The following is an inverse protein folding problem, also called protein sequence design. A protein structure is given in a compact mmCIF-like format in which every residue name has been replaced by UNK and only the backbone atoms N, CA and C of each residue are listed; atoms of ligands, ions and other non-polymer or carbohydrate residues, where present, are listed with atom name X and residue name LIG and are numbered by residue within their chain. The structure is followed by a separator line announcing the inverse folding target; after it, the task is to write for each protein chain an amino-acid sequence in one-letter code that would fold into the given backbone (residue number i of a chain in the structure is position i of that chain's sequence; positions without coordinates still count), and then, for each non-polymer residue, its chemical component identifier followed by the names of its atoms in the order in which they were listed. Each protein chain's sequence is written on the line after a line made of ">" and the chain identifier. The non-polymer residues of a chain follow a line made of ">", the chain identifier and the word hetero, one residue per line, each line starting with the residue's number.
data_IF_097732578291
#
_entry.id   IF_097732578291
#
_cell.length_a   1.000
_cell.length_b   1.000
_cell.length_c   1.000
_cell.angle_alpha   90.00
_cell.angle_beta   90.00
_cell.angle_gamma   90.00
#
_symmetry.space_group_name_H-M   'P 1'
#
loop_
_entity.id
_entity.type
_entity.pdbx_description
1 polymer ?
#
# COMPACT_ATOMS: atom_id res chain seq x y z
N UNK A 1 -3.48 -53.07 40.28
CA UNK A 1 -3.99 -52.06 40.12
C UNK A 1 -3.55 -50.90 38.58
N UNK A 2 -4.71 -50.71 38.08
CA UNK A 2 -4.24 -50.07 36.71
C UNK A 2 -4.92 -48.45 37.39
N UNK A 3 -3.99 -47.95 37.22
CA UNK A 3 -3.99 -46.54 37.22
C UNK A 3 -4.80 -46.02 35.70
N UNK A 4 -5.78 -45.98 35.71
CA UNK A 4 -6.64 -45.49 34.63
C UNK A 4 -5.94 -43.95 34.26
N UNK A 5 -5.47 -44.07 33.06
CA UNK A 5 -5.00 -42.85 32.55
C UNK A 5 -5.70 -41.53 32.28
N UNK A 6 -6.12 -40.80 33.32
CA UNK A 6 -7.01 -39.33 32.91
C UNK A 6 -6.39 -38.93 31.46
N UNK A 7 -7.34 -39.54 30.65
CA UNK A 7 -7.37 -38.83 29.20
C UNK A 7 -7.39 -37.88 29.33
N UNK A 8 -6.52 -36.78 28.38
CA UNK A 8 -6.63 -35.44 28.90
C UNK A 8 -7.26 -34.87 27.95
N UNK A 9 -8.66 -34.84 27.71
CA UNK A 9 -9.65 -34.36 26.60
C UNK A 9 -9.81 -32.29 27.05
N UNK A 10 -8.84 -31.99 26.67
CA UNK A 10 -8.46 -30.79 26.53
C UNK A 10 -7.27 -29.82 26.06
N UNK A 11 -6.70 -28.69 25.78
CA UNK A 11 -6.00 -28.41 25.67
C UNK A 11 -5.85 -27.75 26.81
N UNK A 12 -3.71 -27.33 26.93
CA UNK A 12 -3.64 -26.65 27.92
C UNK A 12 -4.27 -25.16 28.28
N UNK A 13 -4.41 -24.61 28.98
CA UNK A 13 -5.21 -23.34 28.74
C UNK A 13 -4.45 -21.87 28.04
N UNK A 14 -2.65 -22.00 28.04
CA UNK A 14 -2.47 -21.20 27.41
C UNK A 14 -2.49 -21.39 25.64
N UNK A 15 -2.18 -23.28 25.18
CA UNK A 15 -2.96 -23.17 23.98
C UNK A 15 -4.31 -22.38 22.97
N UNK A 16 -5.37 -22.78 24.29
CA UNK A 16 -6.31 -22.27 24.35
C UNK A 16 -6.53 -20.70 24.39
N UNK A 17 -5.72 -19.73 24.68
CA UNK A 17 -5.47 -18.34 25.18
C UNK A 17 -4.98 -18.08 23.80
N UNK A 18 -3.67 -18.51 23.11
CA UNK A 18 -3.20 -18.21 21.72
C UNK A 18 -4.42 -18.34 20.70
N UNK A 19 -5.49 -19.18 20.86
CA UNK A 19 -6.02 -19.45 19.66
C UNK A 19 -6.92 -18.92 19.71
N UNK A 20 -7.89 -18.49 20.58
CA UNK A 20 -9.10 -16.98 20.64
C UNK A 20 -8.13 -15.86 20.16
N UNK A 21 -6.81 -15.37 21.19
CA UNK A 21 -6.32 -14.58 20.51
C UNK A 21 -5.97 -14.14 19.37
N UNK A 22 -5.45 -15.21 18.41
CA UNK A 22 -5.24 -15.04 17.35
C UNK A 22 -6.21 -15.16 16.29
N UNK A 23 -7.00 -16.25 16.46
CA UNK A 23 -8.62 -15.83 15.89
C UNK A 23 -9.42 -14.62 15.65
N UNK A 24 -9.48 -13.99 17.34
CA UNK A 24 -10.30 -12.67 17.18
C UNK A 24 -9.03 -11.70 16.28
N UNK A 25 -7.81 -11.64 16.87
CA UNK A 25 -6.84 -11.08 15.57
C UNK A 25 -7.00 -10.71 14.16
N UNK A 26 -6.91 -11.73 13.73
CA UNK A 26 -7.29 -12.28 12.07
C UNK A 26 -8.78 -11.87 11.92
N UNK A 27 -9.83 -12.29 12.43
CA UNK A 27 -11.20 -11.95 12.41
C UNK A 27 -10.90 -10.32 12.68
N UNK A 28 -10.85 -9.62 13.04
CA UNK A 28 -10.71 -8.45 13.50
C UNK A 28 -10.26 -7.46 11.98
N UNK A 29 -8.65 -8.01 11.25
CA UNK A 29 -7.73 -7.92 10.73
C UNK A 29 -7.93 -7.57 8.85
N UNK A 30 -8.63 -8.98 9.11
CA UNK A 30 -9.19 -9.15 7.50
C UNK A 30 -10.35 -7.84 6.73
N UNK A 31 -11.02 -7.89 7.74
CA UNK A 31 -12.16 -6.52 7.50
C UNK A 31 -11.61 -5.35 7.33
N UNK A 32 -10.87 -4.67 8.33
CA UNK A 32 -9.94 -3.92 8.75
C UNK A 32 -9.06 -3.79 7.00
N UNK A 33 -8.66 -4.89 6.49
CA UNK A 33 -7.75 -4.82 5.36
C UNK A 33 -8.27 -4.77 4.03
N UNK A 34 -10.03 -5.17 4.23
CA UNK A 34 -10.66 -5.01 3.06
C UNK A 34 -11.19 -3.67 3.01
N UNK A 35 -11.42 -3.30 4.05
CA UNK A 35 -12.17 -1.40 4.47
C UNK A 35 -10.83 -0.55 3.83
N UNK A 36 -9.53 -0.72 3.86
CA UNK A 36 -8.54 0.81 3.97
C UNK A 36 -8.37 -0.03 2.74
N UNK A 37 -7.87 -1.43 1.86
CA UNK A 37 -7.66 -1.21 0.33
C UNK A 37 -8.95 -1.04 -0.41
N UNK A 38 -10.03 -0.72 -0.61
CA UNK A 38 -11.41 0.06 -1.33
C UNK A 38 -10.92 1.18 -0.97
N UNK A 39 -10.74 1.85 0.28
CA UNK A 39 -10.20 3.33 0.73
C UNK A 39 -9.10 3.99 -0.47
N UNK A 40 -7.90 3.07 -0.68
CA UNK A 40 -6.89 3.13 -1.58
C UNK A 40 -7.19 3.40 -2.75
N UNK A 41 -7.99 2.65 -3.42
CA UNK A 41 -8.58 2.38 -4.86
C UNK A 41 -9.56 3.34 -4.58
N UNK A 42 -9.68 4.23 -3.75
CA UNK A 42 -11.40 5.35 -3.73
C UNK A 42 -9.81 6.65 -4.17
N UNK A 43 -9.12 6.43 -3.47
CA UNK A 43 -7.65 7.87 -3.49
C UNK A 43 -7.85 8.42 -2.42
N UNK A 44 -8.76 7.93 -1.04
CA UNK A 44 -8.57 8.37 -0.02
C UNK A 44 -7.47 8.03 0.68
N UNK A 45 -6.99 9.05 1.09
CA UNK A 45 -5.59 8.85 1.95
C UNK A 45 -5.24 9.81 3.08
N UNK A 46 -6.70 9.96 3.93
CA UNK A 46 -7.16 10.62 5.22
C UNK A 46 -5.98 10.18 5.97
N UNK A 47 -6.11 11.00 6.95
CA UNK A 47 -4.97 10.34 8.50
C UNK A 47 -5.74 9.01 8.60
N UNK A 48 -7.37 8.86 8.97
CA UNK A 48 -7.49 7.86 9.33
C UNK A 48 -7.43 6.37 8.56
N UNK A 49 -7.46 6.72 7.25
CA UNK A 49 -6.76 5.22 6.57
C UNK A 49 -5.27 5.49 6.58
N UNK A 50 -4.54 6.25 6.72
CA UNK A 50 -3.19 5.70 7.16
C UNK A 50 -2.74 5.06 8.29
N UNK A 51 -3.43 5.41 9.73
CA UNK A 51 -3.65 4.83 10.66
C UNK A 51 -3.97 3.74 10.47
N UNK A 52 -5.38 3.15 9.35
CA UNK A 52 -5.40 2.36 9.65
C UNK A 52 -4.28 1.29 8.79
N UNK A 53 -3.82 1.56 7.82
CA UNK A 53 -2.90 0.87 7.56
C UNK A 53 -1.60 0.31 8.85
N UNK A 54 -1.33 1.25 9.35
CA UNK A 54 -0.48 0.59 10.48
C UNK A 54 -0.92 0.27 11.48
N UNK A 55 -2.12 0.20 11.95
CA UNK A 55 -2.40 -0.87 12.65
C UNK A 55 -3.04 -2.26 12.03
N UNK A 56 -3.23 -2.36 10.77
CA UNK A 56 -3.23 -3.89 10.02
C UNK A 56 -2.09 -4.18 10.04
N UNK A 57 -0.96 -3.84 9.38
CA UNK A 57 0.18 -4.20 9.73
C UNK A 57 0.57 -4.50 11.31
N UNK A 58 0.56 -3.79 12.00
CA UNK A 58 1.00 -4.26 13.91
C UNK A 58 0.41 -5.19 14.23
N UNK A 59 -0.86 -5.17 13.12
CA UNK A 59 -1.79 -6.95 14.09
C UNK A 59 -1.09 -7.94 13.48
N UNK A 60 -1.10 -7.70 12.20
CA UNK A 60 -0.55 -8.92 11.22
C UNK A 60 0.76 -8.93 11.58
N UNK A 61 1.52 -8.46 12.14
CA UNK A 61 3.17 -8.81 12.71
C UNK A 61 2.76 -9.65 14.23
N UNK A 62 1.51 -9.06 14.92
CA UNK A 62 1.73 -9.95 16.31
C UNK A 62 1.11 -10.97 16.14
N UNK A 63 0.27 -11.22 15.33
CA UNK A 63 -0.38 -12.33 14.19
C UNK A 63 0.42 -13.95 14.19
N UNK A 64 1.74 -13.00 13.67
CA UNK A 64 2.90 -13.73 13.32
C UNK A 64 3.95 -14.18 14.60
N UNK A 65 4.19 -13.55 15.48
CA UNK A 65 4.95 -13.60 16.21
C UNK A 65 4.08 -14.69 17.71
N UNK A 66 2.66 -14.58 17.83
CA UNK A 66 2.07 -15.62 18.13
C UNK A 66 1.76 -16.73 17.81
N UNK A 67 1.81 -16.77 16.41
CA UNK A 67 1.76 -18.06 15.90
C UNK A 67 2.80 -18.73 15.73
N UNK A 68 4.30 -18.26 15.71
CA UNK A 68 5.45 -18.87 15.92
C UNK A 68 5.50 -19.65 17.28
N UNK A 69 4.97 -18.62 18.33
CA UNK A 69 4.55 -19.06 20.22
C UNK A 69 4.10 -20.21 19.83
N UNK A 70 2.58 -20.03 18.92
CA UNK A 70 1.93 -21.78 18.85
C UNK A 70 2.44 -22.29 18.44
N UNK A 71 2.95 -22.74 17.55
CA UNK A 71 3.88 -23.54 16.74
C UNK A 71 5.31 -24.15 17.81
N UNK A 72 5.51 -23.43 18.30
CA UNK A 72 6.63 -24.09 19.82
C UNK A 72 5.90 -24.59 20.47
N UNK A 73 4.79 -23.88 21.00
CA UNK A 73 4.19 -24.40 21.90
C UNK A 73 3.19 -26.24 21.52
N UNK A 74 3.11 -26.11 20.33
CA UNK A 74 2.36 -27.26 19.42
C UNK A 74 3.57 -28.75 19.26
N UNK A 75 4.58 -27.73 19.40
CA UNK A 75 6.11 -28.51 19.20
C UNK A 75 5.91 -29.73 20.33
N UNK A 76 5.86 -29.09 21.79
CA UNK A 76 6.64 -29.36 22.60
C UNK A 76 5.22 -29.83 23.53
N UNK A 77 4.28 -30.16 23.51
CA UNK A 77 2.76 -30.19 24.31
C UNK A 77 2.02 -31.12 22.94
N UNK A 78 1.94 -32.50 24.02
CA UNK A 78 0.87 -33.33 23.25
C UNK A 78 -0.61 -32.60 23.22
N UNK A 79 -0.85 -33.07 21.78
CA UNK A 79 -2.67 -32.77 21.46
C UNK A 79 -3.51 -33.73 22.45
N UNK A 80 -4.74 -33.03 22.74
CA UNK A 80 -5.43 -34.29 23.03
C UNK A 80 -5.88 -34.92 21.93
N UNK A 81 -6.42 -36.44 22.34
CA UNK A 81 -6.88 -37.75 21.07
C UNK A 81 -7.67 -37.10 19.78
N UNK A 82 -7.88 -37.11 19.18
CA UNK A 82 -9.16 -37.21 18.36
C UNK A 82 -9.85 -38.08 18.82
N UNK A 83 -11.34 -37.63 18.49
CA UNK A 83 -12.33 -38.93 19.36
C UNK A 83 -12.33 -40.29 18.43
N UNK A 84 -12.50 -41.14 19.55
CA UNK A 84 -12.28 -42.61 18.86
C UNK A 84 -13.04 -43.34 17.50
N UNK A 85 -14.34 -42.26 17.49
CA UNK A 85 -15.61 -42.93 16.59
C UNK A 85 -15.53 -42.03 15.00
N UNK A 86 -14.41 -41.21 15.15
CA UNK A 86 -14.02 -40.01 13.90
C UNK A 86 -13.41 -40.94 12.63
N UNK A 87 -14.37 -41.08 11.43
CA UNK A 87 -14.07 -41.25 10.51
C UNK A 87 -12.40 -41.28 10.25
N UNK A 88 -11.62 -41.50 9.63
CA UNK A 88 -9.99 -41.70 9.37
C UNK A 88 -10.07 -40.24 8.22
N UNK A 89 -10.91 -40.09 7.18
CA UNK A 89 -11.09 -38.72 6.03
C UNK A 89 -11.10 -38.05 7.26
N UNK A 90 -12.23 -37.66 8.29
CA UNK A 90 -12.32 -36.64 8.99
C UNK A 90 -11.14 -36.30 9.98
N UNK A 91 -10.03 -37.02 10.11
CA UNK A 91 -8.95 -36.82 11.15
C UNK A 91 -8.02 -36.03 9.79
N UNK A 92 -8.13 -37.10 9.27
CA UNK A 92 -7.01 -36.60 7.79
C UNK A 92 -7.20 -34.98 7.52
N UNK A 93 -8.06 -34.69 7.13
CA UNK A 93 -9.23 -33.51 7.36
C UNK A 93 -8.39 -32.66 7.92
N UNK A 94 -9.00 -32.97 9.28
CA UNK A 94 -8.60 -31.53 10.23
C UNK A 94 -7.25 -31.50 10.69
N UNK A 95 -5.99 -32.54 10.57
CA UNK A 95 -4.79 -32.12 9.94
C UNK A 95 -4.38 -31.59 9.14
N UNK A 96 -4.75 -31.66 8.24
CA UNK A 96 -4.80 -30.83 6.67
C UNK A 96 -4.67 -29.66 6.82
N UNK A 97 -6.77 -29.39 7.28
CA UNK A 97 -6.71 -27.80 7.96
C UNK A 97 -5.83 -27.30 8.77
N UNK A 98 -5.36 -27.81 10.05
CA UNK A 98 -4.54 -27.32 10.85
C UNK A 98 -3.45 -27.26 10.20
N UNK A 99 -2.87 -27.54 9.45
CA UNK A 99 -1.27 -27.81 8.61
C UNK A 99 -1.38 -26.52 7.75
N UNK A 100 -2.59 -25.99 7.19
CA UNK A 100 -3.01 -24.88 6.36
C UNK A 100 -3.13 -23.74 6.87
N UNK A 101 -3.75 -23.99 8.24
CA UNK A 101 -3.59 -22.65 8.92
C UNK A 101 -2.19 -22.23 9.49
N UNK A 102 -1.61 -23.37 9.92
CA UNK A 102 0.16 -22.80 10.43
C UNK A 102 0.71 -22.27 9.10
N UNK A 103 0.91 -22.74 7.76
CA UNK A 103 1.21 -22.14 6.78
C UNK A 103 0.54 -20.77 6.77
N UNK A 104 -0.68 -20.44 6.50
CA UNK A 104 -1.64 -18.81 5.95
C UNK A 104 -0.91 -17.93 7.16
N UNK A 105 -0.98 -18.46 8.85
CA UNK A 105 -0.95 -17.63 9.63
C UNK A 105 0.83 -17.62 9.34
N UNK A 106 1.68 -17.61 9.10
CA UNK A 106 2.93 -17.48 9.05
C UNK A 106 3.22 -16.79 7.23
N UNK A 107 2.66 -17.44 6.55
CA UNK A 107 2.66 -16.52 4.77
C UNK A 107 2.17 -15.34 4.33
N UNK A 108 0.78 -15.24 5.66
CA UNK A 108 -0.24 -13.87 5.28
C UNK A 108 0.86 -12.92 5.76
N UNK A 109 0.75 -12.80 6.95
CA UNK A 109 1.97 -12.00 7.62
C UNK A 109 3.34 -11.24 7.10
N UNK A 110 3.96 -12.60 6.91
CA UNK A 110 4.89 -12.31 6.08
C UNK A 110 5.22 -11.98 4.70
N UNK A 111 4.00 -12.12 3.62
CA UNK A 111 3.79 -11.54 2.25
C UNK A 111 3.90 -10.23 2.59
N UNK A 112 2.65 -9.69 4.06
CA UNK A 112 2.26 -8.29 4.06
C UNK A 112 3.42 -7.49 4.41
N UNK A 113 4.48 -7.87 5.10
CA UNK A 113 5.95 -7.48 5.40
C UNK A 113 6.60 -7.45 4.41
N UNK A 114 6.67 -8.39 3.19
CA UNK A 114 7.41 -8.13 2.46
C UNK A 114 6.56 -7.30 1.55
N UNK A 115 5.72 -6.88 1.00
CA UNK A 115 5.09 -5.82 0.63
C UNK A 115 5.33 -4.52 0.84
N UNK A 116 5.67 -4.43 2.02
CA UNK A 116 5.90 -3.08 2.72
C UNK A 116 7.20 -2.59 2.37
N UNK A 117 8.03 -3.50 2.71
CA UNK A 117 9.53 -3.79 2.97
C UNK A 117 9.77 -3.12 1.14
N UNK A 118 9.22 -3.54 0.06
CA UNK A 118 9.57 -3.13 -1.17
C UNK A 118 9.29 -1.53 -1.47
N UNK A 119 8.47 -1.05 -1.26
CA UNK A 119 8.84 0.68 -0.61
C UNK A 119 8.07 0.70 -1.89
N UNK A 120 6.91 0.05 -2.37
CA UNK A 120 6.37 0.38 -3.63
C UNK A 120 4.94 0.74 -3.79
N UNK A 121 4.13 1.64 -4.13
CA UNK A 121 2.89 1.72 -4.23
C UNK A 121 2.03 1.01 -5.73
N UNK A 122 1.59 -0.37 -5.31
CA UNK A 122 1.15 -0.83 -6.57
C UNK A 122 -0.52 0.25 -7.27
N UNK A 123 -1.08 0.82 -6.47
CA UNK A 123 -1.62 1.43 -6.91
C UNK A 123 -1.53 2.88 -7.66
N UNK A 124 -0.38 3.12 -7.30
CA UNK A 124 -0.20 4.63 -7.84
C UNK A 124 1.67 4.41 -8.81
N UNK A 125 2.06 3.02 -8.66
CA UNK A 125 3.04 2.61 -9.77
C UNK A 125 4.24 3.42 -9.64
N UNK A 126 4.64 3.67 -8.53
CA UNK A 126 5.68 4.75 -7.96
C UNK A 126 6.31 4.43 -6.69
N UNK A 127 7.75 4.68 -6.00
CA UNK A 127 8.31 4.54 -5.30
C UNK A 127 7.49 4.70 -4.02
N UNK A 128 7.15 4.28 -2.99
CA UNK A 128 6.21 4.86 -1.47
C UNK A 128 6.78 4.47 -0.71
N UNK A 129 8.07 4.68 0.28
CA UNK A 129 8.66 4.25 1.61
C UNK A 129 7.81 4.57 2.79
N UNK A 130 6.79 3.99 3.22
CA UNK A 130 6.35 4.37 4.45
C UNK A 130 7.05 3.11 5.57
N UNK A 131 7.47 3.77 6.39
CA UNK A 131 8.00 3.49 8.08
C UNK A 131 6.75 2.26 8.56
N UNK A 132 6.97 1.37 8.77
CA UNK A 132 6.37 0.52 9.44
C UNK A 132 6.83 0.58 10.98
N UNK A 133 5.33 1.31 11.47
CA UNK A 133 6.01 1.26 12.99
C UNK A 133 4.57 0.29 14.04
N UNK A 134 5.48 -0.61 14.69
CA UNK A 134 4.56 -1.24 15.84
C UNK A 134 3.75 -0.50 16.36
N UNK A 135 2.34 -0.43 16.58
CA UNK A 135 1.56 0.37 17.15
C UNK A 135 2.06 1.38 17.48
N UNK A 136 2.84 2.33 16.42
CA UNK A 136 3.38 3.43 16.86
C UNK A 136 4.66 3.39 17.64
N UNK A 137 4.94 2.61 18.67
CA UNK A 137 6.03 2.63 19.74
C UNK A 137 8.05 2.73 18.90
N UNK A 138 8.01 1.51 17.69
CA UNK A 138 8.86 1.33 17.26
C UNK A 138 9.10 0.91 15.73
N UNK A 139 10.29 1.47 14.64
CA UNK A 139 9.70 1.04 13.59
C UNK A 139 10.53 -0.19 13.51
N UNK A 140 9.77 -0.73 12.39
CA UNK A 140 9.69 -2.75 11.85
C UNK A 140 11.01 -2.33 10.90
N UNK A 141 11.93 -2.75 10.43
CA UNK A 141 13.32 -2.60 9.60
C UNK A 141 12.38 -3.34 8.66
N UNK A 142 12.65 -3.22 6.77
CA UNK A 142 12.66 -3.52 5.98
C UNK A 142 13.20 -5.00 6.23
N UNK A 143 13.01 -6.15 4.74
CA UNK A 143 13.23 -7.33 4.88
C UNK A 143 14.31 -6.92 3.59
N UNK A 144 15.05 -8.08 4.00
CA UNK A 144 16.73 -7.99 3.15
C UNK A 144 17.01 -6.52 1.77
N UNK A 145 16.93 -5.49 2.82
CA UNK A 145 17.32 -3.72 2.11
C UNK A 145 16.17 -3.73 1.02
N UNK A 146 15.75 -4.44 0.60
CA UNK A 146 13.88 -4.05 -0.82
C UNK A 146 14.01 -2.44 -0.80
N UNK A 147 13.59 -1.85 0.62
CA UNK A 147 13.75 -0.37 0.21
C UNK A 147 14.81 0.39 -0.85
N UNK A 148 15.73 -0.42 -1.11
CA UNK A 148 17.25 0.24 -1.27
C UNK A 148 17.39 -0.65 -2.55
N UNK A 149 16.42 -1.61 -3.24
CA UNK A 149 16.62 -2.16 -4.56
C UNK A 149 16.06 -1.54 -5.61
N UNK A 150 16.95 -1.44 -6.74
CA UNK A 150 16.40 -1.27 -7.96
C UNK A 150 14.85 -1.02 -8.03
N UNK A 151 14.17 -0.09 -9.04
CA UNK A 151 12.78 -0.07 -8.57
C UNK A 151 12.04 -0.76 -9.40
N UNK A 152 12.46 -1.00 -10.70
CA UNK A 152 11.88 -2.80 -11.49
C UNK A 152 12.33 -3.79 -10.35
N UNK A 153 12.70 -4.00 -9.27
CA UNK A 153 12.82 -4.96 -8.44
C UNK A 153 11.98 -4.99 -7.18
N UNK A 154 11.69 -3.95 -7.33
CA UNK A 154 10.85 -3.33 -6.08
C UNK A 154 9.52 -3.71 -6.55
N UNK A 155 8.64 -2.62 -7.77
CA UNK A 155 7.63 -2.61 -8.57
C UNK A 155 6.88 -4.12 -8.67
N UNK A 156 8.27 -4.94 -9.14
CA UNK A 156 7.79 -6.60 -9.43
C UNK A 156 7.77 -7.05 -8.25
N UNK A 157 8.41 -7.34 -7.13
CA UNK A 157 8.28 -7.91 -5.91
C UNK A 157 7.14 -7.18 -5.14
N UNK A 158 6.64 -6.14 -5.43
CA UNK A 158 5.77 -5.59 -4.72
C UNK A 158 4.28 -5.89 -5.06
N UNK A 159 3.80 -5.86 -6.52
CA UNK A 159 3.23 -6.87 -7.02
C UNK A 159 2.69 -8.42 -6.89
N UNK A 160 3.74 -8.88 -7.05
CA UNK A 160 3.50 -10.40 -6.68
C UNK A 160 3.12 -10.90 -5.53
N UNK A 161 3.54 -10.24 -4.42
CA UNK A 161 3.92 -10.22 -3.04
C UNK A 161 2.34 -9.54 -2.26
N UNK A 162 1.84 -8.50 -3.29
CA UNK A 162 0.41 -8.16 -2.53
C UNK A 162 -0.69 -9.09 -3.34
N UNK A 163 -0.23 -9.80 -4.75
CA UNK A 163 -1.38 -10.59 -5.52
C UNK A 163 -1.18 -11.78 -4.28
N UNK A 164 -0.05 -11.95 -4.07
CA UNK A 164 -0.26 -13.50 -3.13
C UNK A 164 -0.79 -13.34 -1.57
N UNK A 165 -0.78 -12.15 -1.32
CA UNK A 165 -1.28 -11.84 0.40
C UNK A 165 -3.14 -11.54 -0.30
N UNK A 166 -3.30 -11.16 -1.23
CA UNK A 166 -4.56 -10.84 -1.17
C UNK A 166 -5.14 -12.54 -1.38
N UNK A 167 -4.70 -13.34 -2.31
CA UNK A 167 -4.80 -14.87 -2.29
C UNK A 167 -4.94 -15.79 -0.85
N UNK A 168 -3.77 -15.44 -0.33
CA UNK A 168 -3.62 -16.16 1.12
C UNK A 168 -4.79 -15.56 1.87
N UNK A 169 -5.01 -14.24 1.92
CA UNK A 169 -6.56 -13.67 2.80
C UNK A 169 -7.62 -14.39 2.25
N UNK A 170 -8.45 -15.04 1.41
CA UNK A 170 -9.63 -15.12 0.82
C UNK A 170 -9.43 -16.64 1.29
N UNK A 171 -8.02 -17.38 1.02
CA UNK A 171 -7.72 -18.65 1.20
C UNK A 171 -8.24 -19.09 2.35
N UNK A 172 -7.49 -18.29 3.69
CA UNK A 172 -7.64 -18.41 5.01
C UNK A 172 -9.09 -17.74 5.56
N UNK A 173 -9.79 -17.07 5.09
CA UNK A 173 -10.98 -16.56 5.58
C UNK A 173 -11.93 -18.25 4.70
N UNK A 174 -11.66 -18.56 3.85
CA UNK A 174 -12.52 -19.64 3.30
C UNK A 174 -12.44 -20.83 4.14
N UNK A 175 -10.69 -21.46 4.64
CA UNK A 175 -10.74 -21.91 5.85
C UNK A 175 -10.94 -21.93 6.68
N UNK A 176 -11.33 -20.17 7.63
CA UNK A 176 -12.06 -20.16 8.51
C UNK A 176 -12.99 -20.43 8.64
N UNK A 177 -13.84 -20.09 7.66
CA UNK A 177 -15.60 -20.73 7.60
C UNK A 177 -16.02 -21.87 7.63
N UNK A 178 -14.65 -23.29 6.90
CA UNK A 178 -14.81 -24.51 6.96
C UNK A 178 -14.63 -25.04 8.08
N UNK A 179 -13.87 -24.23 8.81
CA UNK A 179 -12.97 -24.85 10.35
C UNK A 179 -14.28 -24.22 11.41
N UNK A 180 -14.92 -23.44 11.03
CA UNK A 180 -15.95 -23.14 11.96
C UNK A 180 -17.35 -23.84 11.92
N UNK A 181 -17.57 -24.07 10.59
CA UNK A 181 -18.71 -24.94 10.38
C UNK A 181 -18.46 -26.55 11.01
N UNK A 182 -17.14 -27.21 10.79
CA UNK A 182 -16.79 -28.07 11.10
C UNK A 182 -17.16 -28.34 12.56
N UNK A 183 -16.37 -27.35 13.60
CA UNK A 183 -16.73 -27.12 14.71
C UNK A 183 -18.12 -27.48 15.45
N UNK A 184 -19.05 -26.71 14.51
CA UNK A 184 -20.44 -26.61 14.56
C UNK A 184 -21.40 -27.38 14.37
N UNK A 185 -20.71 -28.70 13.30
CA UNK A 185 -21.34 -29.60 13.18
C UNK A 185 -20.65 -30.68 13.85
N UNK A 186 -19.48 -30.89 14.90
CA UNK A 186 -19.34 -31.55 15.72
C UNK A 186 -19.75 -31.20 17.06
N UNK A 187 -20.30 -29.88 17.28
CA UNK A 187 -21.02 -29.84 18.70
C UNK A 187 -22.66 -30.23 18.58
N UNK A 188 -23.44 -30.11 17.30
CA UNK A 188 -24.69 -30.05 16.99
C UNK A 188 -25.29 -31.36 16.45
N UNK A 189 -24.53 -31.92 15.99
CA UNK A 189 -24.95 -33.41 14.64
C UNK A 189 -23.90 -34.19 15.16
N UNK A 190 -22.55 -34.69 15.80
CA UNK A 190 -21.85 -35.58 15.59
C UNK A 190 -21.88 -35.43 17.06
N UNK A 191 -22.47 -34.88 17.93
CA UNK A 191 -22.64 -34.48 19.38
C UNK A 191 -21.25 -34.85 20.27
N UNK A 192 -20.21 -34.42 19.61
CA UNK A 192 -18.62 -35.30 20.23
C UNK A 192 -17.90 -33.99 21.31
N UNK A 193 -16.79 -34.47 21.59
CA UNK A 193 -15.97 -33.48 22.41
C UNK A 193 -14.98 -32.41 21.94
N UNK A 194 -15.13 -32.27 20.49
CA UNK A 194 -14.29 -31.50 19.74
C UNK A 194 -13.77 -30.13 19.98
N UNK A 195 -15.25 -29.66 20.27
CA UNK A 195 -15.45 -27.93 20.46
C UNK A 195 -14.77 -27.93 21.93
N UNK A 196 -15.32 -28.87 22.76
CA UNK A 196 -14.83 -28.95 23.87
C UNK A 196 -13.69 -28.52 24.60
N UNK A 197 -12.73 -29.33 23.35
CA UNK A 197 -11.14 -28.95 23.75
C UNK A 197 -11.06 -27.93 23.24
N UNK A 198 -11.15 -26.55 22.94
CA UNK A 198 -10.82 -25.77 23.00
C UNK A 198 -11.74 -24.58 23.42
N UNK A 199 -13.10 -24.28 23.89
CA UNK A 199 -13.98 -23.52 24.54
C UNK A 199 -14.29 -23.61 26.11
N UNK A 200 -13.21 -22.62 26.84
CA UNK A 200 -13.36 -22.74 28.30
C UNK A 200 -14.57 -22.60 29.11
N UNK A 201 -14.54 -23.88 29.65
CA UNK A 201 -16.31 -24.12 30.23
C UNK A 201 -16.91 -25.17 29.82
N UNK A 202 -16.81 -25.22 28.43
CA UNK A 202 -17.82 -26.00 27.68
C UNK A 202 -17.71 -27.30 27.84
N UNK A 203 -18.50 -28.40 28.48
CA UNK A 203 -18.39 -29.94 29.06
C UNK A 203 -18.66 -30.28 27.57
N UNK A 204 -17.45 -31.62 27.30
CA UNK A 204 -18.02 -32.02 26.62
C UNK A 204 -19.52 -32.26 26.11
N UNK A 205 -20.51 -32.43 25.69
CA UNK A 205 -21.69 -32.85 25.46
C UNK A 205 -21.64 -34.53 25.63
N UNK A 206 -22.18 -35.40 26.50
CA UNK A 206 -22.46 -36.72 26.15
C UNK A 206 -21.24 -37.83 26.05
N UNK A 207 -20.30 -38.10 27.17
CA UNK A 207 -20.09 -39.24 27.42
C UNK A 207 -20.57 -40.71 27.17
N UNK A 208 -21.48 -40.89 26.49
CA UNK A 208 -22.39 -42.28 26.42
C UNK A 208 -23.44 -42.43 24.96
N UNK A 209 -23.04 -43.44 24.27
CA UNK A 209 -23.68 -44.48 23.46
C UNK A 209 -23.52 -43.88 21.86
N UNK A 210 -22.27 -44.83 21.53
CA UNK A 210 -22.45 -44.81 19.94
C UNK A 210 -23.78 -45.13 19.00
N UNK A 211 -24.53 -44.65 18.69
CA UNK A 211 -25.84 -44.26 18.08
C UNK A 211 -25.25 -44.62 16.35
N UNK A 212 -25.29 -45.33 15.56
CA UNK A 212 -24.86 -45.79 14.28
C UNK A 212 -25.03 -44.51 13.45
N UNK A 213 -23.86 -44.25 12.77
CA UNK A 213 -24.48 -43.52 11.21
C UNK A 213 -25.15 -43.76 9.68
N UNK A 214 -26.19 -42.59 9.88
CA UNK A 214 -26.93 -42.61 8.73
C UNK A 214 -25.97 -42.20 7.66
N UNK A 215 -25.29 -43.11 7.11
CA UNK A 215 -24.83 -42.90 5.64
C UNK A 215 -25.46 -42.20 4.87
N UNK A 216 -27.01 -41.18 4.09
CA UNK A 216 -27.44 -40.61 3.73
C UNK A 216 -27.37 -39.24 4.05
N UNK A 217 -26.90 -38.80 5.56
CA UNK A 217 -26.57 -37.26 6.50
C UNK A 217 -24.96 -36.96 5.86
N UNK A 218 -24.03 -38.30 5.67
CA UNK A 218 -22.94 -38.20 5.85
C UNK A 218 -22.26 -37.50 4.16
N UNK A 219 -23.25 -37.98 3.20
CA UNK A 219 -23.30 -37.51 1.76
C UNK A 219 -23.38 -36.33 1.49
N UNK A 220 -24.70 -35.65 2.01
CA UNK A 220 -25.20 -34.28 1.68
C UNK A 220 -24.10 -32.58 2.35
N UNK A 221 -23.66 -33.21 3.71
CA UNK A 221 -22.22 -32.36 4.55
C UNK A 221 -21.20 -32.74 3.26
N UNK A 222 -20.54 -33.78 3.49
CA UNK A 222 -19.34 -34.04 2.50
C UNK A 222 -19.81 -33.20 1.17
N UNK A 223 -20.85 -33.18 0.46
CA UNK A 223 -20.66 -32.69 -0.71
C UNK A 223 -20.66 -31.14 -0.27
N UNK A 224 -21.08 -30.98 0.44
CA UNK A 224 -20.97 -28.85 0.80
C UNK A 224 -19.48 -28.74 1.30
N UNK A 225 -18.90 -29.51 2.01
CA UNK A 225 -17.08 -29.95 2.27
C UNK A 225 -16.56 -30.00 0.90
N UNK A 226 -17.26 -31.10 -0.24
CA UNK A 226 -16.24 -30.75 -1.53
C UNK A 226 -16.70 -29.62 -2.60
N UNK A 227 -17.71 -28.85 -2.26
CA UNK A 227 -18.18 -27.99 -3.05
C UNK A 227 -17.12 -26.55 -2.91
N UNK A 228 -17.11 -26.48 -0.82
CA UNK A 228 -16.51 -25.19 -0.53
C UNK A 228 -14.63 -25.52 -0.74
N UNK A 229 -14.93 -26.66 -0.93
CA UNK A 229 -13.00 -26.98 -0.68
C UNK A 229 -12.79 -26.54 -2.46
N UNK A 230 -13.66 -27.22 -3.43
CA UNK A 230 -13.35 -27.02 -4.66
C UNK A 230 -13.50 -25.54 -5.42
N UNK A 231 -14.10 -24.97 -4.67
CA UNK A 231 -14.57 -23.35 -4.46
C UNK A 231 -13.23 -22.41 -4.02
N UNK A 232 -12.19 -23.23 -2.79
CA UNK A 232 -11.10 -22.59 -2.55
C UNK A 232 -9.77 -22.89 -3.51
N UNK A 233 -10.00 -24.02 -4.06
CA UNK A 233 -9.26 -24.71 -5.25
C UNK A 233 -9.21 -23.78 -6.19
N UNK A 234 -10.65 -23.59 -7.19
CA UNK A 234 -10.73 -23.15 -8.28
C UNK A 234 -10.45 -20.86 -7.38
N UNK A 235 -10.65 -20.80 -6.69
CA UNK A 235 -10.74 -19.21 -6.20
C UNK A 235 -9.21 -19.02 -6.32
N UNK A 236 -7.72 -20.29 -5.64
CA UNK A 236 -6.73 -20.55 -5.95
C UNK A 236 -6.25 -20.44 -7.42
N UNK A 237 -6.74 -21.79 -8.23
CA UNK A 237 -6.71 -21.37 -9.71
C UNK A 237 -6.43 -20.63 -10.29
N UNK A 238 -7.44 -19.72 -9.93
CA UNK A 238 -7.74 -18.39 -10.94
C UNK A 238 -7.08 -17.39 -10.92
N UNK A 239 -6.56 -17.41 -9.30
CA UNK A 239 -5.62 -16.01 -8.90
C UNK A 239 -4.26 -16.56 -9.68
N UNK A 240 -4.12 -17.64 -10.02
CA UNK A 240 -2.55 -17.80 -10.61
C UNK A 240 -2.73 -17.71 -11.71
N UNK A 241 -4.03 -18.08 -12.28
CA UNK A 241 -3.58 -18.22 -13.68
C UNK A 241 -4.70 -17.37 -14.34
N UNK A 242 -5.29 -16.09 -14.49
CA UNK A 242 -5.34 -14.70 -15.06
C UNK A 242 -4.09 -14.12 -15.45
N UNK A 243 -3.60 -14.13 -16.06
CA UNK A 243 -3.03 -12.54 -16.41
C UNK A 243 -3.91 -11.47 -16.65
N UNK A 244 -3.07 -11.00 -15.16
CA UNK A 244 -3.57 -9.47 -15.03
C UNK A 244 -3.18 -8.87 -16.11
N UNK A 245 -3.57 -8.31 -16.95
CA UNK A 245 -2.95 -7.26 -18.24
C UNK A 245 -2.05 -6.77 -17.39
N UNK A 246 -0.91 -6.82 -18.39
CA UNK A 246 -0.41 -5.31 -18.17
C UNK A 246 -0.78 -3.95 -18.66
N UNK A 247 -0.95 -2.87 -17.73
CA UNK A 247 -1.70 -1.73 -17.96
C UNK A 247 -1.14 -1.38 -18.85
N UNK A 248 -1.62 -1.09 -20.15
CA UNK A 248 -0.87 -0.18 -21.62
C UNK A 248 -0.04 0.60 -21.17
N UNK A 249 1.20 0.97 -21.48
CA UNK A 249 2.26 1.59 -21.11
C UNK A 249 1.39 2.98 -20.87
N UNK A 250 1.33 4.23 -19.74
CA UNK A 250 0.61 5.45 -19.81
C UNK A 250 1.16 5.97 -21.58
N UNK A 251 0.79 6.62 -22.38
CA UNK A 251 0.96 7.38 -23.28
C UNK A 251 1.41 8.62 -22.92
N UNK A 252 2.85 8.94 -23.39
CA UNK A 252 3.89 9.73 -22.61
C UNK A 252 2.82 11.31 -22.36
N UNK A 253 2.91 11.90 -21.82
CA UNK A 253 2.16 13.51 -21.73
C UNK A 253 2.62 13.89 -22.73
N UNK A 254 1.78 14.31 -23.38
CA UNK A 254 1.95 15.00 -24.98
C UNK A 254 1.71 16.15 -24.21
N UNK A 255 2.34 17.48 -23.83
CA UNK A 255 1.96 18.63 -23.58
C UNK A 255 1.89 19.24 -24.72
N UNK A 256 0.84 19.45 -25.19
CA UNK A 256 -0.13 20.49 -26.34
C UNK A 256 0.38 21.99 -26.24
N UNK A 257 1.20 22.59 -26.67
CA UNK A 257 1.66 24.10 -26.84
C UNK A 257 0.31 24.59 -27.46
N UNK A 258 -0.53 25.41 -26.65
CA UNK A 258 -1.40 26.64 -27.48
C UNK A 258 -0.40 27.67 -27.35
N UNK A 259 -0.20 27.79 -28.70
CA UNK A 259 0.34 29.35 -29.06
C UNK A 259 -0.90 30.22 -28.95
N UNK A 260 -0.40 31.21 -27.80
CA UNK A 260 -0.84 32.60 -27.84
C UNK A 260 -0.90 33.11 -29.01
N UNK A 261 -1.97 33.53 -29.51
CA UNK A 261 -2.09 34.86 -30.48
C UNK A 261 -1.81 35.67 -29.75
N UNK A 262 -0.75 36.83 -30.54
CA UNK A 262 -0.54 38.60 -30.21
C UNK A 262 -1.84 38.69 -30.60
N UNK A 263 -2.71 39.39 -29.40
CA UNK A 263 -3.59 40.15 -29.69
C UNK A 263 -3.10 41.65 -29.35
N UNK A 264 -2.93 41.80 -31.14
CA UNK A 264 -2.77 43.72 -30.68
C UNK A 264 -3.70 44.55 -30.92
N UNK A 265 -3.44 44.91 -30.40
CA UNK A 265 -4.74 46.16 -29.46
C UNK A 265 -4.17 47.28 -30.48
N UNK A 266 -5.14 48.05 -30.98
CA UNK A 266 -5.99 48.96 -32.19
C UNK A 266 -5.88 50.32 -32.12
N UNK A 267 -4.64 50.96 -32.77
CA UNK A 267 -4.12 52.41 -33.32
C UNK A 267 -4.29 52.40 -34.41
N UNK A 268 -4.95 52.70 -35.65
CA UNK A 268 -5.27 53.49 -36.49
C UNK A 268 -3.88 54.43 -36.77
N UNK A 269 -3.23 54.54 -38.24
CA UNK A 269 -3.26 55.27 -38.89
C UNK A 269 -2.75 54.58 -40.49
N UNK A 270 -3.46 55.39 -41.32
CA UNK A 270 -3.70 55.13 -43.04
C UNK A 270 -2.48 55.10 -43.57
N UNK A 271 -2.57 54.29 -44.42
CA UNK A 271 -2.14 54.83 -46.32
C UNK A 271 -1.96 53.55 -47.09
N UNK A 272 -2.58 53.35 -48.37
CA UNK A 272 -2.42 51.81 -49.91
C UNK A 272 -1.05 52.11 -49.99
N UNK A 273 -1.01 50.58 -50.51
CA UNK A 273 -0.68 50.56 -51.36
C UNK A 273 -0.32 49.53 -52.20
N UNK A 274 -0.89 48.15 -52.50
CA UNK A 274 -0.74 47.49 -54.10
C UNK A 274 0.38 46.77 -54.25
N UNK A 275 0.82 45.56 -54.15
CA UNK A 275 1.32 44.35 -54.99
C UNK A 275 2.86 43.83 -55.14
N UNK A 276 2.93 43.07 -54.54
CA UNK A 276 3.57 41.49 -55.11
C UNK A 276 4.84 41.67 -56.37
N UNK A 277 5.23 40.62 -56.82
CA UNK A 277 6.74 40.49 -56.00
C UNK A 277 7.72 40.24 -56.34
N UNK A 278 8.83 39.45 -56.28
CA UNK A 278 9.89 38.45 -56.56
C UNK A 278 11.40 38.96 -56.06
N UNK A 279 11.94 38.43 -55.62
CA UNK A 279 13.33 37.75 -56.00
C UNK A 279 14.83 38.12 -55.92
N UNK A 280 15.69 37.42 -55.08
CA UNK A 280 17.09 37.10 -55.76
C UNK A 280 18.21 38.09 -54.72
N UNK A 281 19.00 37.92 -54.03
CA UNK A 281 20.15 37.48 -53.29
C UNK A 281 20.93 38.93 -52.99
N UNK A 282 21.63 38.88 -51.91
CA UNK A 282 23.00 39.13 -51.48
C UNK A 282 23.14 39.33 -49.86
N UNK A 283 23.86 38.26 -49.38
CA UNK A 283 24.37 38.53 -48.13
C UNK A 283 25.18 39.85 -47.83
N UNK A 284 24.43 40.97 -46.87
CA UNK A 284 24.68 41.87 -45.67
C UNK A 284 24.57 41.38 -44.75
N UNK A 285 25.47 41.93 -44.12
CA UNK A 285 26.51 41.78 -42.72
C UNK A 285 25.69 42.56 -42.45
N UNK A 286 24.15 41.77 -41.26
CA UNK A 286 23.50 42.87 -40.10
C UNK A 286 24.61 43.05 -39.35
N UNK A 287 24.91 44.48 -39.45
CA UNK A 287 25.54 45.17 -37.74
C UNK A 287 25.14 44.83 -36.58
N UNK A 288 26.05 44.22 -35.73
CA UNK A 288 25.34 43.99 -34.39
C UNK A 288 25.12 45.17 -33.78
N UNK A 289 23.78 45.74 -33.21
CA UNK A 289 23.38 46.37 -32.55
C UNK A 289 24.53 47.11 -31.24
N UNK A 290 25.63 47.46 -31.38
CA UNK A 290 26.81 47.70 -30.35
C UNK A 290 25.31 48.71 -29.22
N UNK A 291 25.29 47.46 -27.59
CA UNK A 291 24.59 48.41 -27.34
C UNK A 291 24.76 49.58 -26.77
N UNK A 292 23.53 50.14 -26.85
CA UNK A 292 23.66 51.83 -26.47
C UNK A 292 23.75 52.16 -25.28
N UNK A 293 25.31 52.62 -24.84
CA UNK A 293 25.47 53.08 -23.07
C UNK A 293 24.37 53.25 -22.06
N UNK A 294 24.18 52.36 -21.57
CA UNK A 294 23.40 52.75 -19.84
C UNK A 294 22.31 53.11 -19.59
N UNK A 295 21.20 52.16 -20.18
CA UNK A 295 19.97 52.35 -19.58
C UNK A 295 19.49 51.29 -18.15
N UNK A 296 18.72 51.75 -17.78
CA UNK A 296 17.84 50.99 -16.80
C UNK A 296 17.61 49.48 -17.75
N UNK A 297 17.74 48.10 -17.39
CA UNK A 297 17.14 47.16 -18.31
C UNK A 297 15.99 46.65 -17.41
N UNK A 298 14.79 45.98 -18.05
CA UNK A 298 14.61 45.45 -17.12
C UNK A 298 13.63 43.83 -17.65
N UNK A 299 14.15 42.40 -17.35
CA UNK A 299 13.97 41.48 -18.00
C UNK A 299 12.99 40.78 -16.87
N UNK A 300 12.09 40.06 -17.87
CA UNK A 300 11.09 38.77 -17.34
C UNK A 300 11.80 37.39 -17.58
N UNK A 301 12.37 36.95 -16.52
CA UNK A 301 12.24 35.43 -17.04
C UNK A 301 11.64 34.79 -17.69
N UNK A 302 12.10 33.81 -17.93
CA UNK A 302 11.22 33.01 -18.90
C UNK A 302 10.71 31.79 -18.31
N UNK A 303 9.35 31.13 -17.59
CA UNK A 303 9.55 30.40 -16.94
C UNK A 303 9.17 28.75 -18.09
N UNK A 304 8.87 28.90 -19.67
CA UNK A 304 8.95 27.95 -20.77
C UNK A 304 10.14 27.49 -20.57
N UNK A 305 11.22 27.89 -20.06
CA UNK A 305 12.69 27.42 -20.56
C UNK A 305 13.39 26.97 -19.10
N UNK A 306 13.04 28.13 -18.26
CA UNK A 306 13.45 28.09 -16.72
C UNK A 306 12.81 27.14 -15.21
N UNK A 307 13.55 26.55 -14.32
CA UNK A 307 12.50 26.27 -13.17
C UNK A 307 13.57 26.67 -11.77
N UNK A 308 12.35 26.49 -10.97
CA UNK A 308 12.64 26.77 -9.46
C UNK A 308 12.83 25.19 -9.17
N UNK A 309 13.67 24.65 -8.56
CA UNK A 309 13.59 23.37 -7.98
C UNK A 309 13.73 23.78 -6.36
N UNK A 310 12.77 22.77 -6.00
CA UNK A 310 12.71 22.37 -4.26
C UNK A 310 13.45 20.99 -3.96
N UNK A 311 14.13 21.15 -2.43
CA UNK A 311 14.86 19.83 -2.10
C UNK A 311 14.50 19.97 -0.75
N UNK A 312 14.35 18.95 -0.39
CA UNK A 312 14.20 18.76 1.47
C UNK A 312 15.01 17.18 1.57
N UNK A 313 15.68 17.07 2.47
CA UNK A 313 16.13 16.11 3.56
C UNK A 313 15.26 15.65 4.65
N UNK A 314 14.54 14.54 4.84
CA UNK A 314 13.98 13.90 5.80
C UNK A 314 15.04 13.20 6.24
N UNK A 315 15.49 13.53 7.35
CA UNK A 315 16.60 12.84 8.41
C UNK A 315 15.89 11.40 9.22
N UNK A 316 15.98 10.00 9.09
CA UNK A 316 15.43 8.80 9.43
C UNK A 316 16.64 8.90 10.41
N UNK A 317 16.39 9.02 11.90
CA UNK A 317 17.38 8.41 12.22
C UNK A 317 18.17 6.89 12.57
N UNK A 318 17.55 6.10 11.59
CA UNK A 318 17.93 5.41 11.39
C UNK A 318 18.52 4.36 10.05
N UNK A 319 17.42 5.20 9.10
CA UNK A 319 17.94 4.47 7.79
C UNK A 319 18.24 6.13 7.18
N UNK A 320 19.01 7.03 7.82
CA UNK A 320 20.09 7.86 7.26
C UNK A 320 19.15 9.55 6.15
N UNK A 321 19.48 10.23 6.02
CA UNK A 321 19.30 10.81 4.80
C UNK A 321 18.34 11.16 3.87
N UNK A 322 17.37 10.96 3.26
CA UNK A 322 16.42 10.95 2.26
C UNK A 322 16.64 11.93 1.46
N UNK A 323 17.04 12.49 -0.06
CA UNK A 323 16.85 13.25 -0.21
C UNK A 323 15.18 13.57 -1.05
N UNK A 324 14.40 14.69 -0.92
CA UNK A 324 13.30 14.25 -2.14
C UNK A 324 13.43 16.11 -3.06
N UNK A 325 13.60 15.66 -4.05
CA UNK A 325 13.61 16.97 -5.15
C UNK A 325 12.07 16.99 -5.92
N UNK A 326 11.58 18.34 -5.85
CA UNK A 326 11.01 18.81 -6.48
C UNK A 326 10.36 20.41 -7.43
N UNK A 327 9.53 20.83 -7.95
CA UNK A 327 10.03 21.53 -8.67
C UNK A 327 8.65 22.68 -7.92
N UNK A 328 8.56 24.47 -8.38
CA UNK A 328 7.52 24.78 -8.63
C UNK A 328 6.90 25.34 -9.95
N UNK A 329 5.45 25.02 -9.91
CA UNK A 329 4.81 25.14 -11.03
C UNK A 329 4.44 26.61 -11.60
N UNK A 330 4.15 27.38 -10.35
CA UNK A 330 3.83 28.86 -10.38
C UNK A 330 4.67 29.36 -10.25
N UNK A 331 5.52 30.66 -10.84
CA UNK A 331 6.56 31.19 -9.96
C UNK A 331 6.79 32.57 -11.32
N UNK A 332 7.36 34.30 -10.53
CA UNK A 332 7.49 34.90 -11.77
C UNK A 332 8.69 35.47 -11.29
N UNK A 333 9.97 35.69 -12.15
CA UNK A 333 10.96 36.38 -12.05
C UNK A 333 11.11 37.56 -12.72
N UNK A 334 11.60 38.72 -12.01
CA UNK A 334 11.76 39.91 -12.40
C UNK A 334 13.31 40.25 -12.55
N UNK A 335 13.82 40.83 -13.18
CA UNK A 335 15.52 41.45 -13.07
C UNK A 335 15.48 43.16 -13.39
N UNK A 336 15.71 43.91 -12.14
CA UNK A 336 16.03 45.04 -12.93
C UNK A 336 17.60 45.49 -12.73
N UNK A 337 17.98 45.87 -13.97
CA UNK A 337 19.26 45.93 -14.01
C UNK A 337 19.85 47.46 -14.45
N UNK A 338 20.46 48.16 -13.84
CA UNK A 338 21.27 49.37 -14.11
C UNK A 338 22.55 49.54 -13.78
N UNK A 339 23.22 49.40 -15.06
CA UNK A 339 24.74 49.59 -15.27
C UNK A 339 25.55 50.87 -14.40
N UNK A 340 24.52 51.61 -14.41
CA UNK A 340 25.36 53.08 -13.12
C UNK A 340 24.79 53.20 -11.63
N UNK A 341 23.48 52.27 -11.55
CA UNK A 341 23.21 52.15 -9.94
C UNK A 341 23.30 50.62 -9.70
N UNK A 342 24.04 50.27 -9.38
CA UNK A 342 24.26 48.58 -8.75
C UNK A 342 23.22 48.74 -7.68
N UNK A 343 23.60 49.53 -6.42
CA UNK A 343 22.61 49.18 -5.36
C UNK A 343 21.81 49.47 -5.70
N UNK A 344 20.78 49.79 -6.81
CA UNK A 344 19.16 49.68 -6.66
C UNK A 344 18.95 48.90 -8.01
N UNK A 345 19.89 48.06 -8.10
CA UNK A 345 19.63 46.65 -9.31
C UNK A 345 18.90 45.62 -8.43
N UNK A 346 18.25 44.96 -8.70
CA UNK A 346 17.50 43.80 -8.16
C UNK A 346 16.65 42.47 -8.95
N UNK A 347 17.06 41.26 -8.40
CA UNK A 347 16.23 40.33 -9.24
C UNK A 347 14.94 40.08 -7.99
N UNK A 348 13.57 39.78 -8.07
CA UNK A 348 12.65 39.62 -7.34
C UNK A 348 11.80 37.99 -7.76
N UNK A 349 11.65 37.00 -7.09
CA UNK A 349 11.06 36.33 -7.40
C UNK A 349 9.92 35.07 -6.39
N UNK A 350 8.74 35.74 -6.93
CA UNK A 350 7.81 35.74 -6.65
C UNK A 350 7.50 34.19 -7.16
N UNK A 351 7.04 32.83 -5.73
CA UNK A 351 6.56 31.83 -5.99
C UNK A 351 5.32 31.61 -5.46
N UNK A 352 4.33 30.78 -6.18
CA UNK A 352 3.48 30.64 -5.60
C UNK A 352 3.62 28.62 -4.51
N UNK A 353 3.49 28.92 -3.61
CA UNK A 353 4.07 27.98 -3.04
C UNK A 353 2.98 26.49 -2.98
N UNK A 354 1.90 26.56 -2.96
CA UNK A 354 0.76 25.52 -3.63
C UNK A 354 0.93 25.14 -5.00
N UNK A 355 2.02 25.24 -5.67
CA UNK A 355 2.01 25.30 -7.00
C UNK A 355 3.25 24.20 -6.55
N UNK A 356 4.09 23.81 -5.41
CA UNK A 356 5.06 22.89 -5.13
C UNK A 356 4.86 21.57 -5.47
N UNK A 357 5.24 20.53 -6.58
CA UNK A 357 5.42 19.22 -6.43
C UNK A 357 6.79 18.83 -6.78
N UNK A 358 6.41 17.53 -6.86
CA UNK A 358 7.49 16.46 -7.02
C UNK A 358 6.59 15.23 -7.72
N UNK A 359 5.91 14.94 -8.35
CA UNK A 359 4.98 14.22 -9.12
C UNK A 359 4.73 12.74 -8.13
N UNK A 360 4.62 12.84 -6.96
CA UNK A 360 4.12 11.83 -6.09
C UNK A 360 3.01 12.46 -5.15
N UNK A 361 1.85 12.32 -5.95
CA UNK A 361 1.01 12.45 -5.50
C UNK A 361 0.48 12.69 -3.86
N UNK A 362 0.65 11.54 -2.92
CA UNK A 362 0.85 11.80 -1.79
C UNK A 362 1.83 13.01 -0.94
N UNK A 363 2.23 13.22 -1.33
CA UNK A 363 3.91 14.47 -1.44
C UNK A 363 3.00 15.96 -1.92
N UNK A 364 2.51 16.04 -3.07
CA UNK A 364 2.01 16.74 -3.85
C UNK A 364 1.00 17.14 -3.22
N UNK A 365 -0.05 16.56 -2.64
CA UNK A 365 -1.25 17.05 -1.74
C UNK A 365 -0.72 17.81 -0.21
N UNK A 366 0.55 16.83 -0.01
CA UNK A 366 0.84 17.52 1.88
C UNK A 366 1.63 18.45 1.84
N UNK A 367 2.38 18.87 0.44
CA UNK A 367 3.24 19.69 0.41
C UNK A 367 2.36 21.47 1.00
N UNK A 368 1.18 21.61 0.09
CA UNK A 368 0.87 22.55 0.80
C UNK A 368 -0.03 22.94 2.22
N UNK A 369 0.07 22.41 3.12
CA UNK A 369 -0.76 22.11 4.21
C UNK A 369 0.50 22.49 5.17
N UNK A 370 -0.27 22.61 6.60
CA UNK A 370 0.20 23.39 7.75
C UNK A 370 1.50 22.94 7.82
N UNK A 371 1.67 21.19 7.71
CA UNK A 371 3.01 20.74 8.23
C UNK A 371 4.03 20.75 7.11
N UNK A 372 3.99 21.49 6.35
CA UNK A 372 5.01 22.03 5.00
C UNK A 372 5.07 23.39 4.61
N UNK A 373 4.60 23.85 3.52
CA UNK A 373 4.43 25.57 3.03
C UNK A 373 3.34 26.36 4.07
N UNK A 374 2.64 25.45 4.44
CA UNK A 374 1.52 26.42 4.71
C UNK A 374 0.55 27.30 4.31
N UNK A 375 0.45 26.51 2.26
CA UNK A 375 -0.41 27.92 2.00
C UNK A 375 -0.95 28.47 1.86
N UNK A 376 -1.92 27.94 2.95
CA UNK A 376 -3.15 28.46 3.44
C UNK A 376 -3.11 30.05 4.12
N UNK A 377 -2.07 30.20 5.22
CA UNK A 377 -1.00 31.35 5.63
C UNK A 377 -0.30 32.08 4.89
N UNK A 378 0.52 31.27 3.80
CA UNK A 378 1.71 31.90 3.25
C UNK A 378 1.52 31.41 1.97
N UNK A 379 0.79 32.24 1.08
CA UNK A 379 0.31 31.66 -0.24
C UNK A 379 1.33 31.70 -1.18
N UNK A 380 2.18 33.12 -0.70
CA UNK A 380 3.29 33.13 -1.37
C UNK A 380 4.94 33.82 -1.04
N UNK A 381 5.76 33.12 -1.94
CA UNK A 381 7.38 33.17 -0.95
C UNK A 381 7.79 34.19 -1.99
N UNK A 382 8.77 35.12 -1.65
CA UNK A 382 9.51 35.89 -2.38
C UNK A 382 10.58 36.02 -1.78
N UNK A 383 11.83 36.11 -2.95
CA UNK A 383 13.00 36.09 -2.82
C UNK A 383 13.51 37.50 -3.33
N UNK A 384 14.51 38.71 -3.35
CA UNK A 384 14.95 39.49 -3.62
C UNK A 384 15.83 39.63 -2.88
N UNK A 385 16.83 40.22 -4.62
CA UNK A 385 18.39 40.17 -4.02
C UNK A 385 18.56 41.74 -3.61
N UNK A 386 19.50 41.91 -2.24
CA UNK A 386 19.56 43.00 -2.47
C UNK A 386 20.90 43.17 -2.55
#
# INVERSE_FOLDING_TARGET
>A
MSTMAVTNQRYSAIAIVLHWAIAFAILFNIPLGLWMHERAEANDVSEGVFRAFQLHKSIGLTVLVLSLVRVGWRLTHAQPSLPVHMPTWEKQAARVTHLLFYFGMLALPLTGWLYVSAGWSVHTDRPLVVPTRYFGLFHVPDLFGLSHADDDVRASTAFNVLKLHWALGWATLGLAGLHVAAALKHQFFDRDEVMAHMVPGLRAPFAKDSAAQDGARLATLGFGLSVTALLGLLALYTVFTLPMGNAPPLPPSTFQTVEATTGADTSTATASTTATPAATTAATTTPTPSPTAGGVVNWRVNQGTSSIGLSFVYQDPENGDTTFNGVFGQWRGDIRFDPNDLPHSSAVVIIQVASAHDGVDIHDRGLPTAEWFDAGAHPTAEFRTT
#
